data_IF_494920549304
#
_entry.id   IF_494920549304
#
_cell.length_a   1.000
_cell.length_b   1.000
_cell.length_c   1.000
_cell.angle_alpha   90.00
_cell.angle_beta   90.00
_cell.angle_gamma   90.00
#
_symmetry.space_group_name_H-M   'P 1'
#
loop_
_entity.id
_entity.type
_entity.pdbx_description
1 polymer ?
#
# COMPACT_ATOMS: atom_id res chain seq x y z
N UNK A 1 -8.24 77.51 28.01
CA UNK A 1 -8.85 76.88 29.72
C UNK A 1 -9.67 75.69 28.87
N UNK A 2 -8.88 74.43 29.85
CA UNK A 2 -9.87 73.26 29.93
C UNK A 2 -10.50 72.38 28.67
N UNK A 3 -9.87 71.00 28.70
CA UNK A 3 -10.44 69.67 28.42
C UNK A 3 -11.54 68.85 29.23
N UNK A 4 -12.32 67.84 28.48
CA UNK A 4 -11.63 66.89 27.67
C UNK A 4 -12.80 65.75 26.78
N UNK A 5 -12.07 64.90 26.15
CA UNK A 5 -12.26 63.93 25.82
C UNK A 5 -12.95 62.96 26.72
N UNK A 6 -14.15 62.06 26.43
CA UNK A 6 -14.67 60.86 26.64
C UNK A 6 -15.64 60.16 25.65
N UNK A 7 -14.36 59.33 25.51
CA UNK A 7 -14.23 57.35 24.54
C UNK A 7 -14.74 56.67 25.44
N UNK A 8 -16.56 55.92 25.16
CA UNK A 8 -16.68 55.01 25.96
C UNK A 8 -16.15 53.66 25.50
N UNK A 9 -15.27 53.06 25.86
CA UNK A 9 -14.69 51.82 25.25
C UNK A 9 -15.89 50.40 26.08
N UNK A 10 -16.27 49.73 25.17
CA UNK A 10 -16.98 48.41 25.57
C UNK A 10 -15.99 47.45 25.45
N UNK A 11 -15.63 46.92 26.55
CA UNK A 11 -14.95 45.83 27.02
C UNK A 11 -16.07 44.69 26.50
N UNK A 12 -16.33 43.60 25.90
CA UNK A 12 -16.59 42.33 25.68
C UNK A 12 -16.04 41.17 26.25
N UNK A 13 -15.95 40.87 27.11
CA UNK A 13 -15.45 39.84 27.59
C UNK A 13 -15.39 38.86 26.47
N UNK A 14 -14.11 38.18 26.41
CA UNK A 14 -13.93 36.68 25.87
C UNK A 14 -14.05 35.70 26.78
N UNK A 15 -15.01 34.76 27.10
CA UNK A 15 -15.63 33.90 27.89
C UNK A 15 -15.20 32.33 27.31
N UNK A 16 -13.75 31.86 27.83
CA UNK A 16 -13.40 30.93 27.21
C UNK A 16 -14.47 29.73 27.43
N UNK A 17 -14.38 29.39 26.29
CA UNK A 17 -15.43 27.37 26.02
C UNK A 17 -13.98 27.12 25.86
N UNK A 18 -14.12 26.34 27.36
CA UNK A 18 -12.83 24.91 27.23
C UNK A 18 -13.64 23.83 26.49
N UNK A 19 -13.49 23.62 25.42
CA UNK A 19 -13.64 22.32 24.57
C UNK A 19 -13.01 21.55 25.35
N UNK A 20 -13.05 20.46 25.93
CA UNK A 20 -12.28 19.05 26.07
C UNK A 20 -11.75 18.52 25.01
N UNK A 21 -10.30 18.45 24.98
CA UNK A 21 -9.61 18.41 23.70
C UNK A 21 -9.62 16.79 23.40
N UNK A 22 -10.90 15.88 24.01
CA UNK A 22 -10.63 14.05 24.13
C UNK A 22 -11.39 14.13 23.48
N UNK A 23 -12.48 14.59 22.27
CA UNK A 23 -13.72 14.39 21.50
C UNK A 23 -13.42 14.96 19.93
N UNK A 24 -12.02 15.15 19.34
CA UNK A 24 -11.36 14.79 18.22
C UNK A 24 -11.12 13.62 17.68
N UNK A 25 -10.92 12.60 18.57
CA UNK A 25 -10.48 11.35 17.93
C UNK A 25 -11.26 10.39 17.60
N UNK A 26 -12.12 10.76 16.37
CA UNK A 26 -13.08 9.95 15.46
C UNK A 26 -13.28 10.11 14.46
N UNK A 27 -12.36 9.95 13.81
CA UNK A 27 -11.99 9.61 12.06
C UNK A 27 -10.45 8.62 12.11
N UNK A 28 -10.94 7.38 11.86
CA UNK A 28 -10.09 6.40 11.36
C UNK A 28 -9.29 7.51 10.12
N UNK A 29 -8.09 7.62 10.45
CA UNK A 29 -7.20 8.13 9.54
C UNK A 29 -6.53 7.04 8.82
N UNK A 30 -6.87 6.83 7.67
CA UNK A 30 -6.18 5.61 6.32
C UNK A 30 -4.52 7.17 6.55
N UNK A 31 -3.48 6.04 6.73
CA UNK A 31 -2.27 7.09 7.32
C UNK A 31 -0.71 6.46 6.61
N UNK A 32 -0.14 7.24 5.80
CA UNK A 32 0.90 7.21 5.45
C UNK A 32 2.21 7.31 5.94
N UNK A 33 3.50 6.56 6.08
CA UNK A 33 4.93 7.29 6.79
C UNK A 33 5.72 7.19 5.76
N UNK A 34 6.34 7.74 5.78
CA UNK A 34 7.44 7.79 4.43
C UNK A 34 8.72 7.48 5.73
N UNK A 35 9.28 6.64 5.35
CA UNK A 35 10.78 6.25 5.72
C UNK A 35 11.78 6.34 5.10
N UNK A 36 12.28 7.22 5.18
CA UNK A 36 13.69 7.12 3.82
C UNK A 36 14.90 6.05 4.03
N UNK A 37 15.11 6.35 3.01
CA UNK A 37 16.39 5.05 3.26
C UNK A 37 17.54 5.57 4.19
N UNK A 38 18.05 3.99 4.35
CA UNK A 38 19.22 4.41 5.32
C UNK A 38 20.44 5.42 4.72
N UNK A 39 21.05 6.25 5.25
CA UNK A 39 21.92 7.31 4.75
C UNK A 39 23.46 6.76 4.51
N UNK A 40 23.65 5.95 5.59
CA UNK A 40 24.31 4.46 5.38
C UNK A 40 24.41 3.29 4.25
N UNK A 41 23.56 3.58 3.17
CA UNK A 41 23.16 2.71 2.15
C UNK A 41 24.39 3.03 0.80
N UNK A 42 24.51 1.99 0.56
CA UNK A 42 25.70 1.70 -0.70
C UNK A 42 25.47 2.96 -1.88
N UNK A 43 24.02 2.41 -2.09
CA UNK A 43 23.24 3.39 -3.59
C UNK A 43 21.79 3.66 -2.93
N UNK A 44 21.67 4.55 -3.33
CA UNK A 44 20.16 5.19 -3.52
C UNK A 44 19.43 4.65 -4.13
N UNK A 45 18.56 3.75 -3.96
CA UNK A 45 17.23 3.26 -5.51
C UNK A 45 16.59 4.45 -5.79
N UNK A 46 15.87 4.18 -7.29
CA UNK A 46 15.22 5.36 -7.72
C UNK A 46 13.61 4.82 -7.50
N UNK A 47 13.50 3.98 -6.86
CA UNK A 47 12.02 3.36 -7.09
C UNK A 47 11.48 3.40 -5.12
N UNK A 48 9.81 4.30 -5.07
CA UNK A 48 10.17 4.08 -3.77
C UNK A 48 8.72 2.39 -3.46
N UNK A 49 9.25 2.01 -2.25
CA UNK A 49 8.15 1.10 -2.06
C UNK A 49 6.89 1.11 -1.05
N UNK A 50 6.02 0.52 -1.33
CA UNK A 50 5.00 0.89 -0.79
C UNK A 50 4.39 -0.52 -0.10
N UNK A 51 4.43 -0.56 1.35
CA UNK A 51 3.95 -1.41 1.98
C UNK A 51 2.38 -1.46 2.45
N UNK A 52 1.82 -2.28 1.72
CA UNK A 52 0.15 -2.07 2.17
C UNK A 52 -0.25 -2.66 3.36
N UNK A 53 -0.91 -1.97 4.32
CA UNK A 53 -1.49 -2.90 5.76
C UNK A 53 -2.97 -2.07 5.02
N UNK A 54 -4.09 -3.41 5.96
CA UNK A 54 -5.39 -3.28 5.84
C UNK A 54 -5.87 -3.94 6.52
N UNK A 55 -7.25 -3.84 7.42
CA UNK A 55 -8.08 -4.18 8.23
C UNK A 55 -8.90 -5.37 7.74
N UNK A 56 -9.39 -5.28 6.59
CA UNK A 56 -9.84 -5.96 5.73
C UNK A 56 -9.12 -7.47 4.87
N UNK A 57 -7.72 -6.85 4.65
CA UNK A 57 -6.77 -7.93 4.48
C UNK A 57 -5.79 -8.51 5.54
N UNK A 58 -6.57 -8.36 6.78
CA UNK A 58 -5.91 -9.10 8.42
C UNK A 58 -4.20 -8.50 8.22
N UNK A 59 -3.96 -7.42 7.76
CA UNK A 59 -2.48 -7.48 7.84
C UNK A 59 -2.04 -5.60 8.24
N UNK A 60 -1.17 -6.16 9.42
CA UNK A 60 -1.07 -4.89 10.52
C UNK A 60 0.26 -4.72 9.64
N UNK A 61 0.63 -3.19 10.28
CA UNK A 61 1.93 -2.66 9.95
C UNK A 61 2.71 -3.34 10.16
N UNK A 62 2.90 -4.08 11.35
CA UNK A 62 3.93 -4.91 12.41
C UNK A 62 4.49 -5.88 11.36
N UNK A 63 3.54 -6.61 10.60
CA UNK A 63 4.42 -7.83 9.68
C UNK A 63 5.23 -7.05 8.48
N UNK A 64 5.03 -5.92 8.28
CA UNK A 64 5.85 -4.95 6.99
C UNK A 64 7.09 -4.59 7.98
N UNK A 65 7.73 -4.67 8.97
CA UNK A 65 8.41 -3.62 10.08
C UNK A 65 9.96 -4.48 9.70
N UNK A 66 10.16 -5.70 9.14
CA UNK A 66 11.17 -6.42 8.80
C UNK A 66 11.36 -6.24 7.61
N UNK A 67 10.81 -6.05 6.93
CA UNK A 67 10.91 -5.65 5.38
C UNK A 67 11.56 -4.67 5.31
N UNK A 68 10.66 -3.66 5.67
CA UNK A 68 11.07 -1.80 6.03
C UNK A 68 12.48 -1.67 6.20
N UNK A 69 12.68 -2.19 7.35
CA UNK A 69 14.11 -2.28 7.63
C UNK A 69 14.60 -2.83 7.14
N UNK A 70 14.84 -3.85 6.30
CA UNK A 70 15.64 -4.29 5.18
C UNK A 70 16.21 -3.48 3.94
N UNK A 71 14.82 -2.79 3.52
CA UNK A 71 14.59 -2.36 2.39
C UNK A 71 15.23 -1.18 2.20
N UNK A 72 15.14 -0.14 3.19
CA UNK A 72 15.88 0.93 3.82
C UNK A 72 17.25 0.73 3.90
N UNK A 73 18.15 -0.37 4.56
CA UNK A 73 19.36 -0.70 4.48
C UNK A 73 19.91 -0.90 3.46
N UNK A 74 19.30 -1.68 2.38
CA UNK A 74 19.44 -1.40 0.83
C UNK A 74 19.07 -0.22 -0.28
N UNK A 75 18.91 0.54 0.47
CA UNK A 75 19.04 2.26 -0.07
C UNK A 75 17.44 2.81 -1.00
N UNK A 76 16.26 1.85 -0.28
CA UNK A 76 15.06 2.29 -1.05
C UNK A 76 14.82 3.16 0.00
N UNK A 77 13.80 4.26 -0.73
CA UNK A 77 12.61 4.71 0.11
C UNK A 77 11.39 3.96 0.46
N UNK A 78 10.86 3.60 1.61
CA UNK A 78 9.72 3.13 2.03
C UNK A 78 8.19 3.50 2.40
N UNK A 79 7.47 3.49 1.90
CA UNK A 79 5.83 4.05 2.91
C UNK A 79 5.10 3.31 3.11
N UNK A 80 5.15 3.29 4.82
CA UNK A 80 4.46 2.43 5.29
C UNK A 80 2.95 2.86 5.66
N UNK A 81 2.09 2.29 4.71
CA UNK A 81 0.66 2.64 3.89
C UNK A 81 -0.30 1.81 4.87
N UNK A 82 -0.96 2.50 5.58
CA UNK A 82 -2.55 1.71 6.30
C UNK A 82 -3.61 2.44 5.54
N UNK A 83 -4.17 1.45 5.50
CA UNK A 83 -5.73 2.09 4.52
C UNK A 83 -6.70 1.05 5.86
N UNK A 84 -7.66 2.11 5.88
CA UNK A 84 -9.04 2.27 6.75
C UNK A 84 -10.01 2.41 5.67
N UNK A 85 -11.32 1.62 5.45
CA UNK A 85 -12.33 1.29 5.18
C UNK A 85 -13.69 2.46 5.80
N UNK A 86 -14.52 3.06 5.08
CA UNK A 86 -15.45 3.65 5.91
C UNK A 86 -16.21 2.58 6.56
N UNK A 87 -17.13 2.77 7.62
CA UNK A 87 -17.99 1.82 7.54
C UNK A 87 -19.54 1.64 6.64
N UNK A 88 -19.77 2.66 6.17
CA UNK A 88 -20.75 2.28 5.39
C UNK A 88 -19.65 2.98 3.60
N UNK A 89 -20.02 1.70 3.39
CA UNK A 89 -19.28 1.80 1.80
C UNK A 89 -20.44 2.53 0.82
N UNK A 90 -20.16 3.18 -0.28
CA UNK A 90 -21.07 3.96 -1.33
C UNK A 90 -21.53 2.95 -1.70
N UNK A 91 -22.88 3.14 -1.95
CA UNK A 91 -23.85 2.39 -2.60
C UNK A 91 -23.50 1.78 -4.12
N UNK A 92 -23.48 0.43 -4.50
CA UNK A 92 -23.09 -0.49 -5.47
C UNK A 92 -21.26 -0.99 -5.64
N UNK A 93 -20.82 -0.11 -4.10
CA UNK A 93 -19.42 -0.76 -4.42
C UNK A 93 -18.80 -1.77 -3.27
N UNK A 94 -18.02 -2.96 -4.20
CA UNK A 94 -17.57 -3.63 -3.07
C UNK A 94 -16.77 -2.96 -2.18
N UNK A 95 -16.08 -3.62 -0.95
CA UNK A 95 -15.34 -3.91 -0.07
C UNK A 95 -13.93 -3.47 -0.94
N UNK A 96 -13.77 -4.38 -1.53
CA UNK A 96 -12.53 -4.75 -2.81
C UNK A 96 -12.36 -3.80 -3.05
N UNK A 97 -12.99 -3.20 -4.30
CA UNK A 97 -13.07 -2.19 -5.36
C UNK A 97 -12.92 -0.94 -4.28
N UNK A 98 -13.34 -0.81 -3.43
CA UNK A 98 -13.04 0.72 -2.40
C UNK A 98 -11.95 0.34 -1.69
N UNK A 99 -11.19 -0.40 -1.39
CA UNK A 99 -9.89 -0.33 -1.10
C UNK A 99 -9.15 -0.59 -1.99
N UNK A 100 -9.00 -1.07 -3.37
CA UNK A 100 -8.12 -0.60 -4.31
C UNK A 100 -8.16 0.41 -4.98
N UNK A 101 -9.01 1.08 -4.55
CA UNK A 101 -9.84 3.05 -5.32
C UNK A 101 -8.91 3.52 -3.89
N UNK A 102 -9.02 3.53 -2.77
CA UNK A 102 -8.28 3.96 -1.46
C UNK A 102 -6.53 3.92 -1.87
N UNK A 103 -6.09 2.90 -2.13
CA UNK A 103 -4.60 2.45 -1.85
C UNK A 103 -4.45 3.03 -3.25
N UNK A 104 -4.73 2.86 -4.27
CA UNK A 104 -4.40 3.92 -5.97
C UNK A 104 -4.74 5.58 -5.59
N UNK A 105 -5.69 5.95 -4.89
CA UNK A 105 -5.73 7.40 -4.16
C UNK A 105 -4.83 7.96 -3.31
N UNK A 106 -4.42 7.27 -2.58
CA UNK A 106 -3.51 7.38 -1.49
C UNK A 106 -2.08 6.88 -2.54
N UNK A 107 -1.41 6.51 -3.52
CA UNK A 107 -0.90 6.99 -4.28
C UNK A 107 -0.08 8.17 -5.00
N UNK A 108 -1.63 8.19 -5.76
CA UNK A 108 -1.53 9.63 -6.61
C UNK A 108 -1.28 10.99 -5.72
N UNK A 109 -1.51 10.83 -4.18
CA UNK A 109 -1.43 12.24 -3.43
C UNK A 109 -0.38 11.79 -2.90
N UNK A 110 0.66 10.63 -2.68
CA UNK A 110 1.94 10.90 -2.36
C UNK A 110 3.15 11.43 -3.72
N UNK A 111 2.25 11.72 -4.26
CA UNK A 111 2.99 12.57 -5.40
C UNK A 111 4.51 11.80 -5.75
N UNK A 112 4.87 11.02 -5.88
CA UNK A 112 5.81 10.56 -6.79
C UNK A 112 6.51 10.81 -7.34
N UNK A 113 8.10 10.99 -7.17
CA UNK A 113 8.77 10.51 -8.94
C UNK A 113 8.35 10.00 -9.85
N UNK A 114 8.19 8.49 -9.50
CA UNK A 114 8.59 7.70 -10.51
C UNK A 114 7.05 6.52 -9.68
N UNK A 115 6.69 6.14 -10.45
CA UNK A 115 5.86 4.96 -9.60
C UNK A 115 6.18 3.97 -8.86
N UNK A 116 5.39 3.64 -7.75
CA UNK A 116 6.04 2.89 -6.70
C UNK A 116 5.79 1.39 -7.31
N UNK A 117 6.69 0.73 -6.44
CA UNK A 117 6.86 -0.97 -6.45
C UNK A 117 5.81 -1.46 -5.24
N UNK A 118 4.47 -2.12 -5.51
CA UNK A 118 3.60 -2.02 -4.27
C UNK A 118 3.94 -3.60 -3.89
N UNK A 119 3.86 -3.41 -2.46
CA UNK A 119 3.80 -4.83 -1.69
C UNK A 119 2.50 -4.70 -1.17
N UNK A 120 2.07 -6.20 -1.94
CA UNK A 120 0.77 -6.86 -1.18
C UNK A 120 0.56 -7.71 -0.26
N UNK A 121 -0.03 -7.87 0.13
CA UNK A 121 -0.27 -9.06 1.41
C UNK A 121 -1.91 -9.53 1.37
N UNK A 122 -2.20 -10.47 0.28
CA UNK A 122 -3.48 -10.58 0.31
C UNK A 122 -3.87 -12.26 0.58
N UNK A 123 -3.97 -12.65 1.90
CA UNK A 123 -4.62 -14.05 2.55
C UNK A 123 -5.85 -14.29 2.14
N UNK A 124 -6.51 -13.11 2.29
CA UNK A 124 -7.99 -13.12 2.40
C UNK A 124 -8.83 -12.95 0.47
N UNK A 125 -7.88 -12.70 -0.55
CA UNK A 125 -7.91 -12.98 -1.80
C UNK A 125 -8.68 -11.90 -2.31
N UNK A 126 -8.74 -10.48 -1.59
CA UNK A 126 -9.61 -9.16 -2.05
C UNK A 126 -8.70 -8.26 -2.81
N UNK A 127 -7.88 -8.60 -2.97
CA UNK A 127 -6.77 -7.41 -3.87
C UNK A 127 -6.14 -8.34 -5.63
N UNK A 128 -6.55 -9.29 -5.18
CA UNK A 128 -6.39 -10.09 -6.57
C UNK A 128 -6.74 -9.66 -8.10
N UNK A 129 -7.83 -9.67 -7.70
CA UNK A 129 -8.83 -9.63 -8.85
C UNK A 129 -8.64 -8.22 -9.23
N UNK A 130 -8.78 -7.16 -8.12
CA UNK A 130 -8.37 -5.34 -8.60
C UNK A 130 -7.38 -5.54 -9.16
N UNK A 131 -5.89 -6.10 -9.07
CA UNK A 131 -4.88 -5.82 -9.08
C UNK A 131 -4.40 -6.58 -10.85
N UNK A 132 -4.77 -7.67 -10.23
CA UNK A 132 -4.42 -9.07 -11.65
C UNK A 132 -5.78 -9.03 -12.40
N UNK A 133 -7.13 -9.08 -12.00
CA UNK A 133 -8.32 -9.36 -12.87
C UNK A 133 -8.12 -9.10 -13.95
N UNK A 134 -9.26 -8.85 -14.66
CA UNK A 134 -10.16 -8.15 -16.13
C UNK A 134 -9.76 -6.95 -15.82
N UNK A 135 -9.03 -6.10 -16.89
CA UNK A 135 -9.00 -4.60 -16.90
C UNK A 135 -10.35 -4.07 -17.68
N UNK A 136 -11.44 -3.71 -17.18
CA UNK A 136 -12.46 -3.64 -18.27
C UNK A 136 -11.97 -2.28 -17.39
N UNK A 137 -12.87 -0.89 -18.79
CA UNK A 137 -13.02 -0.13 -18.61
C UNK A 137 -12.98 1.01 -17.79
N UNK A 138 -13.43 0.46 -16.50
CA UNK A 138 -13.34 1.10 -15.27
C UNK A 138 -12.85 0.36 -14.08
N UNK A 139 -11.99 -0.29 -14.23
CA UNK A 139 -10.83 -0.83 -13.44
C UNK A 139 -9.53 -1.04 -13.48
N UNK A 140 -9.64 0.82 -12.92
CA UNK A 140 -7.74 0.98 -13.31
C UNK A 140 -7.13 0.68 -11.81
N UNK A 141 -6.59 -0.07 -12.34
CA UNK A 141 -5.26 -0.73 -12.16
C UNK A 141 -4.50 0.53 -11.41
N UNK A 142 -4.00 0.65 -9.88
CA UNK A 142 -3.19 1.98 -9.34
C UNK A 142 -1.95 2.26 -9.82
N UNK A 143 -1.74 3.08 -9.73
CA UNK A 143 0.15 3.63 -10.66
C UNK A 143 1.05 2.83 -9.90
N UNK A 144 1.84 1.99 -10.80
CA UNK A 144 2.51 0.72 -10.39
C UNK A 144 4.20 0.96 -11.17
N UNK A 145 4.83 0.05 -10.82
CA UNK A 145 6.48 0.26 -11.83
C UNK A 145 6.19 -1.78 -11.44
N UNK A 146 6.10 -2.01 -10.16
CA UNK A 146 6.12 -3.79 -10.15
C UNK A 146 4.88 -3.74 -9.14
N UNK A 147 4.55 -4.88 -8.96
CA UNK A 147 3.91 -5.58 -8.33
C UNK A 147 4.65 -6.90 -7.35
N UNK A 148 4.74 -6.94 -5.79
CA UNK A 148 4.76 -7.85 -5.13
C UNK A 148 3.50 -8.73 -4.20
N UNK A 149 3.34 -9.62 -4.60
CA UNK A 149 1.91 -10.08 -3.69
C UNK A 149 2.36 -11.24 -3.10
N UNK A 150 2.30 -11.70 -1.72
CA UNK A 150 2.22 -12.31 -0.87
C UNK A 150 1.33 -13.08 -0.69
N UNK A 151 1.16 -14.16 -0.31
CA UNK A 151 0.38 -15.01 0.30
C UNK A 151 -1.06 -14.93 -0.52
N UNK A 152 -1.00 -15.02 -1.88
CA UNK A 152 -2.42 -14.72 -2.27
C UNK A 152 -2.73 -16.07 -2.08
N UNK A 153 -3.89 -16.61 -1.75
CA UNK A 153 -4.90 -17.62 -1.58
C UNK A 153 -5.31 -18.16 -3.09
N UNK A 154 -5.52 -19.16 -4.30
CA UNK A 154 -6.07 -19.04 -5.05
C UNK A 154 -6.38 -18.66 -6.31
N UNK A 155 -5.56 -19.62 -6.92
CA UNK A 155 -5.67 -18.46 -8.58
C UNK A 155 -7.05 -18.23 -9.39
N UNK A 156 -7.94 -19.06 -8.88
CA UNK A 156 -9.19 -19.07 -9.30
C UNK A 156 -10.06 -17.95 -9.66
N UNK A 157 -9.65 -16.40 -9.26
CA UNK A 157 -10.39 -15.58 -9.70
C UNK A 157 -9.57 -14.44 -11.06
N UNK A 158 -8.21 -15.11 -11.49
CA UNK A 158 -7.50 -14.77 -12.04
C UNK A 158 -7.10 -15.72 -13.35
N UNK A 159 -7.84 -16.86 -13.84
CA UNK A 159 -7.65 -17.94 -14.83
C UNK A 159 -7.63 -17.13 -15.91
N UNK A 160 -8.76 -16.02 -16.51
CA UNK A 160 -8.99 -15.29 -17.67
C UNK A 160 -8.69 -13.88 -17.29
N UNK A 161 -7.39 -13.49 -16.57
CA UNK A 161 -6.50 -12.16 -16.29
C UNK A 161 -6.35 -11.62 -17.20
N UNK A 162 -6.30 -10.04 -17.21
CA UNK A 162 -5.82 -9.20 -18.39
C UNK A 162 -4.26 -8.92 -17.77
N UNK A 163 -3.36 -9.60 -17.85
CA UNK A 163 -2.14 -9.61 -16.90
C UNK A 163 -1.34 -8.06 -17.50
N UNK A 164 -0.97 -7.27 -16.69
CA UNK A 164 -0.21 -5.74 -17.26
C UNK A 164 1.42 -6.03 -17.97
N UNK A 165 0.90 -5.62 -19.34
CA UNK A 165 1.78 -6.24 -20.61
C UNK A 165 3.21 -5.82 -20.00
N UNK A 166 3.39 -4.54 -19.17
CA UNK A 166 4.23 -3.82 -19.10
C UNK A 166 5.00 -3.58 -17.80
N UNK A 167 4.11 -4.48 -16.68
CA UNK A 167 4.92 -4.68 -15.24
C UNK A 167 5.17 -5.61 -15.15
N UNK A 168 6.22 -5.55 -14.41
CA UNK A 168 6.85 -6.64 -13.42
C UNK A 168 5.92 -7.06 -12.34
N UNK A 169 5.66 -8.32 -12.42
CA UNK A 169 4.80 -8.92 -11.01
C UNK A 169 5.33 -10.43 -10.43
N UNK A 170 5.71 -10.15 -9.18
CA UNK A 170 6.09 -11.45 -8.22
C UNK A 170 5.05 -11.97 -7.65
N UNK A 171 4.70 -13.26 -7.51
CA UNK A 171 3.91 -13.51 -6.47
C UNK A 171 4.48 -14.60 -5.94
N UNK A 172 4.36 -14.63 -4.54
CA UNK A 172 4.94 -15.66 -3.30
C UNK A 172 3.82 -16.31 -2.54
N UNK A 173 3.24 -17.35 -2.94
CA UNK A 173 2.08 -18.25 -2.61
C UNK A 173 2.48 -18.71 -1.21
N UNK A 174 1.86 -18.95 -0.19
CA UNK A 174 2.26 -19.23 0.74
C UNK A 174 2.32 -21.11 1.19
N UNK A 175 1.94 -21.28 0.05
CA UNK A 175 1.61 -23.04 0.11
C UNK A 175 2.55 -23.84 -0.80
N UNK A 176 3.10 -24.98 -1.30
CA UNK A 176 3.43 -25.51 -2.14
C UNK A 176 2.43 -25.94 -3.19
N UNK A 177 1.10 -25.99 -3.03
CA UNK A 177 0.09 -26.65 -3.66
C UNK A 177 -0.48 -25.34 -4.25
N UNK A 178 -0.73 -24.09 -3.78
CA UNK A 178 -1.29 -22.66 -4.16
C UNK A 178 -0.12 -22.98 -5.22
N UNK A 179 1.61 -22.94 -4.65
CA UNK A 179 1.92 -22.42 -6.18
C UNK A 179 2.05 -23.30 -7.66
N UNK A 180 1.44 -24.70 -7.17
CA UNK A 180 1.46 -25.22 -8.64
C UNK A 180 0.18 -24.35 -9.51
N UNK A 181 -0.87 -24.22 -8.72
CA UNK A 181 -2.34 -23.61 -9.53
C UNK A 181 -1.81 -22.30 -9.70
N UNK A 182 -1.09 -21.14 -8.86
CA UNK A 182 -0.20 -19.81 -9.41
C UNK A 182 0.61 -19.97 -11.12
N UNK A 183 1.52 -20.99 -10.75
CA UNK A 183 2.20 -21.19 -11.88
C UNK A 183 1.54 -21.72 -13.18
N UNK A 184 0.35 -22.16 -13.42
CA UNK A 184 -0.16 -22.72 -14.21
C UNK A 184 -0.91 -21.19 -14.57
N UNK A 185 -1.47 -20.41 -13.72
CA UNK A 185 -2.40 -19.13 -14.08
C UNK A 185 -1.92 -18.04 -14.94
N UNK A 186 0.00 -18.04 -14.26
CA UNK A 186 1.09 -17.27 -14.56
C UNK A 186 1.74 -17.98 -16.12
N UNK A 187 1.62 -18.91 -16.57
CA UNK A 187 2.02 -19.27 -17.73
C UNK A 187 1.85 -18.66 -18.63
N UNK A 188 1.14 -17.61 -19.12
CA UNK A 188 0.37 -16.70 -19.87
C UNK A 188 1.11 -15.74 -19.98
N UNK A 189 1.53 -15.39 -18.78
CA UNK A 189 1.90 -13.61 -18.43
C UNK A 189 3.32 -13.63 -18.58
N UNK A 190 3.80 -12.68 -19.04
CA UNK A 190 4.92 -12.62 -19.98
C UNK A 190 5.87 -12.05 -18.75
N UNK A 191 5.42 -11.06 -17.49
CA UNK A 191 6.22 -10.69 -16.76
C UNK A 191 5.52 -11.09 -15.45
N UNK A 192 4.81 -12.12 -14.97
CA UNK A 192 5.07 -12.73 -13.93
C UNK A 192 5.70 -13.52 -13.92
N UNK A 193 5.93 -13.42 -12.47
CA UNK A 193 6.93 -14.84 -11.81
C UNK A 193 5.92 -15.49 -11.08
N UNK A 194 6.29 -16.90 -10.52
CA UNK A 194 6.07 -17.29 -9.35
C UNK A 194 7.37 -17.94 -8.65
N UNK A 195 7.36 -17.54 -7.36
CA UNK A 195 8.37 -17.77 -6.43
C UNK A 195 8.05 -19.23 -5.83
N UNK A 196 8.77 -20.04 -6.20
CA UNK A 196 8.60 -21.49 -5.41
C UNK A 196 9.29 -21.86 -4.43
N UNK A 197 8.97 -21.62 -2.73
CA UNK A 197 9.97 -21.69 -1.69
C UNK A 197 9.54 -22.12 -0.66
N UNK A 198 10.29 -22.97 -0.46
CA UNK A 198 10.32 -23.91 0.85
C UNK A 198 10.14 -23.16 1.99
N UNK A 199 9.38 -22.69 2.83
CA UNK A 199 9.13 -21.81 3.78
C UNK A 199 9.91 -22.19 5.21
N UNK A 200 11.17 -21.35 5.26
CA UNK A 200 11.56 -21.28 6.29
C UNK A 200 12.36 -19.85 6.36
N UNK A 201 11.62 -19.12 7.26
CA UNK A 201 11.85 -17.67 8.34
C UNK A 201 12.51 -16.62 7.34
N UNK A 202 11.64 -15.94 7.43
CA UNK A 202 11.39 -14.25 7.08
C UNK A 202 12.67 -13.76 6.59
N UNK A 203 14.08 -14.15 6.13
CA UNK A 203 15.02 -13.36 5.61
C UNK A 203 14.96 -13.65 4.26
N UNK A 204 14.88 -15.35 4.17
CA UNK A 204 15.74 -15.82 2.68
C UNK A 204 14.27 -14.95 1.53
N UNK A 205 12.98 -14.88 1.93
CA UNK A 205 12.22 -14.31 1.10
C UNK A 205 12.85 -12.78 0.63
N UNK A 206 12.63 -12.28 2.01
CA UNK A 206 13.23 -10.51 1.43
C UNK A 206 14.17 -10.69 0.78
N UNK A 207 15.14 -11.24 0.82
CA UNK A 207 16.58 -11.30 -0.44
C UNK A 207 16.14 -11.99 -1.58
N UNK A 208 15.29 -12.84 -1.73
CA UNK A 208 14.84 -13.29 -2.95
C UNK A 208 14.41 -12.27 -3.79
N UNK A 209 12.91 -12.31 -2.53
CA UNK A 209 12.54 -10.77 -3.59
C UNK A 209 13.00 -9.57 -3.93
N UNK A 210 14.32 -8.51 -3.19
CA UNK A 210 15.04 -7.88 -3.56
C UNK A 210 16.13 -8.03 -5.30
N UNK A 211 16.40 -9.48 -5.30
CA UNK A 211 17.15 -10.17 -6.36
C UNK A 211 16.11 -10.38 -7.29
N UNK A 212 14.89 -10.56 -6.96
CA UNK A 212 14.27 -10.55 -8.52
C UNK A 212 13.80 -9.30 -8.92
N UNK A 213 13.58 -8.35 -7.61
CA UNK A 213 13.34 -6.54 -8.33
C UNK A 213 15.23 -5.88 -8.82
N UNK A 214 15.86 -6.41 -8.78
CA UNK A 214 17.01 -5.79 -9.30
C UNK A 214 16.66 -6.67 -10.35
N UNK A 215 16.62 -7.28 -10.69
CA UNK A 215 16.19 -8.62 -12.68
C UNK A 215 15.21 -7.96 -12.73
N UNK A 216 14.16 -7.19 -12.68
CA UNK A 216 13.49 -7.00 -13.33
C UNK A 216 13.30 -5.47 -13.40
N UNK A 217 14.42 -4.73 -13.19
CA UNK A 217 14.39 -2.96 -13.33
C UNK A 217 14.37 -2.49 -12.22
N UNK A 218 13.48 -3.09 -11.06
CA UNK A 218 12.94 -2.40 -9.93
C UNK A 218 13.91 -1.87 -9.16
#
# INVERSE_FOLDING_TARGET
>A
MKRPFTMTAVTASLFGFMTNPREILGTSEAGSILREASPAAPTKQPYTLVFVSAEPLNVKRSHWQSWIMYFREAGYDCIDLSIELPKELPEGTTAEQQLSREIAGQMRLASLQRQPVIFLRDEEQKLVSSYLGKGGLLARRGPMSGLVLLHPKGAESIQDADWPSNTPILIVPKSSNDTQAWAEVTASARNAKVLEDEWNEKEGTIKEVERWMRYAGL
#
